data_IF_298275223783
#
_entry.id   IF_298275223783
#
_cell.length_a   1.000
_cell.length_b   1.000
_cell.length_c   1.000
_cell.angle_alpha   90.00
_cell.angle_beta   90.00
_cell.angle_gamma   90.00
#
_symmetry.space_group_name_H-M   'P 1'
#
loop_
_entity.id
_entity.type
_entity.pdbx_description
1 polymer ?
#
# COMPACT_ATOMS: atom_id res chain seq x y z
N UNK A 1 -21.87 -7.16 -16.87
CA UNK A 1 -20.51 -6.47 -18.23
C UNK A 1 -19.20 -6.68 -16.75
N UNK A 2 -18.23 -6.65 -17.04
CA UNK A 2 -17.03 -7.18 -16.19
C UNK A 2 -16.17 -5.50 -16.56
N UNK A 3 -16.59 -4.96 -15.76
CA UNK A 3 -15.72 -3.39 -16.12
C UNK A 3 -14.79 -3.81 -15.99
N UNK A 4 -14.17 -2.83 -17.03
CA UNK A 4 -12.41 -2.70 -17.87
C UNK A 4 -11.31 -1.89 -16.62
N UNK A 5 -10.85 -2.47 -16.24
CA UNK A 5 -9.91 -0.93 -14.86
C UNK A 5 -8.50 -1.49 -15.52
N UNK A 6 -8.29 -0.15 -15.91
CA UNK A 6 -6.77 0.41 -16.61
C UNK A 6 -6.05 0.72 -15.65
N UNK A 7 -4.72 0.52 -15.33
CA UNK A 7 -3.77 1.26 -14.65
C UNK A 7 -2.66 2.44 -15.56
N UNK A 8 -3.18 3.87 -15.37
CA UNK A 8 -2.58 5.05 -15.86
C UNK A 8 -1.03 5.42 -14.63
N UNK A 9 -0.40 5.30 -15.65
CA UNK A 9 0.94 6.18 -15.05
C UNK A 9 1.72 7.36 -15.34
N UNK A 10 1.46 8.43 -14.18
CA UNK A 10 1.18 9.82 -15.24
C UNK A 10 3.05 10.44 -13.97
N UNK A 11 3.94 10.54 -15.35
CA UNK A 11 5.39 11.52 -15.26
C UNK A 11 5.10 12.32 -14.28
N UNK A 12 5.18 12.78 -12.80
CA UNK A 12 5.13 14.41 -12.43
C UNK A 12 6.15 15.02 -12.90
N UNK A 13 6.24 16.09 -12.97
CA UNK A 13 7.15 17.53 -13.20
C UNK A 13 7.49 18.27 -11.79
N UNK A 14 8.17 18.10 -11.39
CA UNK A 14 8.52 18.94 -9.72
C UNK A 14 9.96 19.08 -9.65
N UNK A 15 10.07 19.98 -8.46
CA UNK A 15 10.82 20.69 -8.36
C UNK A 15 12.18 19.92 -7.29
N UNK A 16 13.29 20.40 -6.97
CA UNK A 16 14.18 19.59 -6.22
C UNK A 16 13.65 19.69 -5.05
N UNK A 17 12.70 20.98 -4.62
CA UNK A 17 12.23 20.52 -3.09
C UNK A 17 11.22 19.44 -3.01
N UNK A 18 10.32 19.61 -4.14
CA UNK A 18 9.16 18.73 -3.99
C UNK A 18 9.81 17.19 -4.37
N UNK A 19 10.35 17.35 -4.91
CA UNK A 19 11.08 15.73 -4.94
C UNK A 19 11.58 15.16 -3.46
N UNK A 20 12.30 16.10 -2.77
CA UNK A 20 12.27 15.71 -1.63
C UNK A 20 11.57 16.06 -0.39
N UNK A 21 10.63 16.13 -0.70
CA UNK A 21 9.31 16.37 0.00
C UNK A 21 8.64 14.57 -0.21
N UNK A 22 8.44 14.70 -1.59
CA UNK A 22 7.93 13.12 -1.82
C UNK A 22 8.86 12.06 -0.99
N UNK A 23 9.88 11.98 -1.55
CA UNK A 23 11.27 10.86 -1.40
C UNK A 23 10.77 10.75 0.53
N UNK A 24 10.71 11.82 0.87
CA UNK A 24 10.66 11.83 2.40
C UNK A 24 9.08 11.35 2.77
N UNK A 25 8.12 11.55 2.31
CA UNK A 25 6.84 10.81 2.63
C UNK A 25 6.71 9.48 2.05
N UNK A 26 7.23 8.84 1.04
CA UNK A 26 7.80 7.97 0.54
C UNK A 26 8.25 6.94 1.42
N UNK A 27 9.40 7.91 2.35
CA UNK A 27 10.00 6.69 2.79
C UNK A 27 9.50 6.27 4.08
N UNK A 28 9.10 7.62 5.12
CA UNK A 28 8.31 7.48 6.23
C UNK A 28 6.78 6.38 5.85
N UNK A 29 6.34 6.29 4.89
CA UNK A 29 4.99 5.46 4.95
C UNK A 29 5.87 3.80 4.72
N UNK A 30 6.73 3.89 3.89
CA UNK A 30 7.65 2.33 3.90
C UNK A 30 8.23 1.93 5.09
N UNK A 31 8.44 3.29 6.32
CA UNK A 31 9.29 2.90 7.20
C UNK A 31 7.31 2.29 8.43
N UNK A 32 6.77 2.73 7.97
CA UNK A 32 4.96 2.81 8.69
C UNK A 32 4.82 1.34 8.13
N UNK A 33 4.70 0.69 6.76
CA UNK A 33 4.55 -0.66 6.58
C UNK A 33 5.40 -1.49 7.15
N UNK A 34 6.42 -1.15 7.47
CA UNK A 34 7.50 -2.41 8.39
C UNK A 34 7.06 -2.78 9.34
N UNK A 35 7.14 -1.04 10.18
CA UNK A 35 6.48 -1.07 11.64
C UNK A 35 5.09 -2.19 11.92
N UNK A 36 4.03 -1.43 11.22
CA UNK A 36 2.95 -2.58 11.08
C UNK A 36 3.17 -4.18 10.89
N UNK A 37 3.88 -4.30 10.04
CA UNK A 37 4.34 -5.69 9.54
C UNK A 37 4.68 -6.20 10.56
N UNK A 38 6.00 -5.83 11.38
CA UNK A 38 6.17 -6.45 12.82
C UNK A 38 5.43 -6.49 13.80
N UNK A 39 4.71 -6.05 13.59
CA UNK A 39 3.37 -5.82 14.65
C UNK A 39 2.34 -7.13 14.50
N UNK A 40 2.32 -7.68 12.97
CA UNK A 40 1.31 -8.51 12.58
C UNK A 40 1.88 -9.81 12.56
N UNK A 41 3.45 -9.68 12.98
CA UNK A 41 4.55 -10.84 12.99
C UNK A 41 4.46 -11.26 14.22
N UNK A 42 4.54 -10.53 15.40
CA UNK A 42 4.93 -10.62 16.90
C UNK A 42 3.62 -10.71 17.48
N UNK A 43 2.46 -10.32 17.00
CA UNK A 43 0.62 -10.65 17.50
C UNK A 43 -0.04 -11.75 16.31
N UNK A 44 0.87 -12.81 16.01
CA UNK A 44 -0.28 -14.00 15.89
C UNK A 44 -0.78 -14.05 14.76
N UNK A 45 -0.44 -13.59 13.86
CA UNK A 45 -0.43 -12.67 12.21
C UNK A 45 -2.10 -12.18 12.28
N UNK A 46 -2.52 -11.50 13.26
CA UNK A 46 -3.59 -10.95 13.17
C UNK A 46 -3.65 -9.76 12.14
N UNK A 47 -4.93 -10.43 11.24
CA UNK A 47 -5.17 -9.25 10.13
C UNK A 47 -5.90 -8.63 10.25
N UNK A 48 -7.29 -7.95 11.47
CA UNK A 48 -8.37 -7.90 11.33
C UNK A 48 -7.90 -5.98 11.55
N UNK A 49 -8.25 -5.49 10.04
CA UNK A 49 -7.99 -4.21 10.52
C UNK A 49 -8.21 -3.36 11.07
N UNK A 50 -9.85 -3.66 11.85
CA UNK A 50 -10.44 -2.49 13.17
C UNK A 50 -9.54 -2.71 14.45
N UNK A 51 -8.98 -4.40 15.01
CA UNK A 51 -7.98 -3.87 15.68
C UNK A 51 -6.75 -3.38 15.38
N UNK A 52 -5.94 -3.67 14.36
CA UNK A 52 -5.11 -3.12 14.21
C UNK A 52 -5.38 -1.08 13.92
N UNK A 53 -5.83 -0.76 13.36
CA UNK A 53 -6.47 0.39 13.26
C UNK A 53 -6.15 0.79 14.69
N UNK A 54 -7.15 0.21 15.60
CA UNK A 54 -7.44 0.73 16.69
C UNK A 54 -5.84 0.79 17.75
N UNK A 55 -5.42 -0.10 17.42
CA UNK A 55 -3.81 -0.21 18.72
C UNK A 55 -2.79 0.71 17.84
N UNK A 56 -2.66 0.97 16.21
CA UNK A 56 -1.38 1.54 15.88
C UNK A 56 -1.39 2.69 15.09
N UNK A 57 -2.54 3.25 15.19
CA UNK A 57 -2.73 4.67 14.28
C UNK A 57 -2.65 5.44 15.00
N UNK A 58 -2.61 5.84 16.25
CA UNK A 58 -2.06 7.20 16.90
C UNK A 58 -0.39 7.11 16.72
N UNK A 59 0.26 5.67 16.64
CA UNK A 59 1.65 5.60 16.73
C UNK A 59 2.22 6.06 15.68
N UNK A 60 1.35 5.58 14.39
CA UNK A 60 1.48 5.53 12.97
C UNK A 60 2.22 7.07 12.47
N UNK A 61 0.80 7.99 13.57
CA UNK A 61 0.82 9.06 13.12
C UNK A 61 2.11 10.25 14.11
N UNK A 62 2.25 9.42 15.34
CA UNK A 62 3.01 10.20 16.15
C UNK A 62 4.81 10.45 15.36
N UNK A 63 5.24 8.90 15.19
CA UNK A 63 6.59 7.94 15.28
C UNK A 63 7.01 8.12 13.78
N UNK A 64 5.90 8.56 12.93
CA UNK A 64 6.05 8.71 11.15
C UNK A 64 5.73 9.86 10.78
N UNK A 65 4.64 10.76 11.66
CA UNK A 65 4.36 12.19 10.92
C UNK A 65 3.12 11.97 9.91
N UNK A 66 2.83 10.63 9.70
CA UNK A 66 2.35 10.32 8.87
C UNK A 66 0.29 11.01 9.52
N UNK A 67 -0.17 11.43 7.49
CA UNK A 67 -1.26 12.25 7.43
C UNK A 67 -2.22 10.94 7.50
N UNK A 68 -3.32 10.89 8.22
CA UNK A 68 -4.74 10.17 8.45
C UNK A 68 -4.80 9.19 7.48
N UNK A 69 -4.93 9.49 6.11
CA UNK A 69 -5.02 8.87 5.36
C UNK A 69 -4.18 7.82 5.31
N UNK A 70 -2.56 8.42 5.16
CA UNK A 70 -1.50 7.67 5.13
C UNK A 70 -1.70 6.41 5.98
N UNK A 71 -1.71 6.98 6.99
CA UNK A 71 -1.54 6.07 8.23
C UNK A 71 -2.38 4.34 8.40
N UNK A 72 -4.04 5.19 7.60
CA UNK A 72 -4.56 4.26 7.58
C UNK A 72 -4.30 3.32 6.31
N UNK A 73 -4.00 3.66 5.41
CA UNK A 73 -2.78 3.00 4.43
C UNK A 73 -2.04 2.36 4.28
N UNK A 74 -0.81 2.54 5.39
CA UNK A 74 -0.17 1.81 5.74
C UNK A 74 -0.35 0.35 5.96
N UNK A 75 -1.46 0.74 7.40
CA UNK A 75 -2.24 -0.87 8.08
C UNK A 75 -2.69 -1.73 6.64
N UNK A 76 -3.22 -1.01 5.82
CA UNK A 76 -4.16 -1.71 4.78
C UNK A 76 -2.72 -2.77 4.18
N UNK A 77 -2.18 -1.22 3.86
CA UNK A 77 -0.70 -2.28 2.71
C UNK A 77 -0.13 -3.48 3.92
N UNK A 78 0.09 -3.26 4.59
CA UNK A 78 0.39 -4.48 5.43
C UNK A 78 -0.21 -5.46 5.24
N UNK A 79 -1.36 -5.67 5.54
CA UNK A 79 -2.33 -6.09 5.44
C UNK A 79 -2.52 -7.38 4.38
N UNK A 80 -2.77 -6.45 3.30
CA UNK A 80 -2.78 -6.98 1.65
C UNK A 80 -1.55 -7.60 1.84
N UNK A 81 -0.63 -7.63 1.78
CA UNK A 81 1.10 -8.21 1.76
C UNK A 81 0.88 -9.29 2.29
N UNK A 82 0.48 -9.44 3.77
CA UNK A 82 0.45 -11.16 4.06
C UNK A 82 -0.60 -11.40 3.74
N UNK A 83 -1.73 -10.99 3.31
CA UNK A 83 -2.72 -11.86 2.69
C UNK A 83 -2.47 -12.69 1.38
N UNK A 84 -1.48 -11.91 0.68
CA UNK A 84 -1.24 -12.22 -1.00
C UNK A 84 -0.01 -13.21 -0.41
N UNK A 85 0.57 -13.28 0.86
CA UNK A 85 1.78 -14.16 0.49
C UNK A 85 0.67 -15.31 1.15
N UNK A 86 -0.16 -15.44 2.27
CA UNK A 86 -0.45 -16.53 2.61
C UNK A 86 -1.07 -17.22 0.99
N UNK A 87 -1.49 -16.55 0.54
CA UNK A 87 -2.71 -17.28 -1.45
C UNK A 87 -0.93 -17.75 -2.11
N UNK A 88 0.04 -17.21 -1.99
CA UNK A 88 1.14 -17.33 -3.10
C UNK A 88 2.03 -18.42 -2.67
N UNK A 89 2.62 -18.34 -1.61
CA UNK A 89 3.35 -19.24 -0.95
C UNK A 89 2.67 -20.66 -0.01
N UNK A 90 1.68 -20.16 0.89
CA UNK A 90 0.96 -21.11 1.42
C UNK A 90 -0.43 -21.93 0.94
N UNK A 91 -0.96 -21.60 -0.64
CA UNK A 91 -1.78 -22.21 -1.52
C UNK A 91 -1.91 -23.78 -1.00
N UNK A 92 -0.60 -24.53 -1.83
CA UNK A 92 -0.25 -25.44 -1.96
C UNK A 92 0.51 -26.53 -0.11
N UNK A 93 -0.48 -27.54 0.01
CA UNK A 93 0.07 -27.82 1.47
C UNK A 93 1.82 -28.48 1.11
N UNK A 94 2.37 -28.86 2.38
CA UNK A 94 3.40 -29.15 2.12
C UNK A 94 3.36 -30.75 2.35
N UNK A 95 3.79 -31.56 1.36
CA UNK A 95 3.84 -33.08 0.84
C UNK A 95 4.78 -33.89 1.49
N UNK A 96 4.32 -34.63 2.42
CA UNK A 96 5.34 -35.64 2.62
C UNK A 96 5.29 -37.31 3.03
N UNK A 97 5.94 -38.04 2.67
CA UNK A 97 5.85 -39.79 3.36
C UNK A 97 5.85 -39.84 4.42
N UNK A 98 4.91 -40.56 5.16
CA UNK A 98 4.93 -40.96 6.62
C UNK A 98 5.72 -42.20 6.59
N UNK A 99 6.09 -42.84 7.95
CA UNK A 99 7.22 -44.19 7.83
C UNK A 99 6.74 -45.43 7.41
N UNK A 100 4.99 -45.12 7.42
CA UNK A 100 4.50 -46.25 6.53
C UNK A 100 4.50 -46.33 5.35
N UNK A 101 4.94 -45.14 4.37
CA UNK A 101 5.18 -44.91 2.80
C UNK A 101 3.94 -44.44 2.69
N UNK A 102 2.74 -44.33 3.62
CA UNK A 102 1.47 -43.13 2.84
C UNK A 102 2.24 -41.78 2.57
N UNK A 103 1.44 -41.30 1.99
CA UNK A 103 1.57 -39.54 1.70
C UNK A 103 0.70 -38.89 3.03
N UNK A 104 1.36 -37.98 3.08
CA UNK A 104 0.74 -36.67 4.00
C UNK A 104 0.94 -35.65 3.50
N UNK A 105 0.35 -34.73 4.55
CA UNK A 105 -0.43 -33.02 3.72
C UNK A 105 -0.31 -32.29 5.30
N UNK A 106 0.39 -31.20 5.00
CA UNK A 106 0.01 -30.22 6.11
C UNK A 106 -0.06 -28.97 5.63
N UNK A 107 -1.11 -28.26 5.76
CA UNK A 107 -1.49 -27.34 5.31
C UNK A 107 -0.86 -26.17 5.87
N UNK A 108 -0.45 -25.08 4.85
CA UNK A 108 0.62 -23.77 6.06
C UNK A 108 0.05 -22.48 6.10
N UNK A 109 0.46 -22.69 6.98
CA UNK A 109 -0.16 -20.58 7.56
C UNK A 109 0.92 -20.01 7.54
N UNK A 110 0.49 -18.69 7.70
CA UNK A 110 1.52 -17.59 8.17
C UNK A 110 2.50 -17.74 9.40
N UNK A 111 2.39 -18.83 10.50
CA UNK A 111 3.44 -19.33 11.40
C UNK A 111 3.97 -19.79 10.41
N UNK A 112 4.39 -20.44 9.71
CA UNK A 112 5.76 -21.09 8.70
C UNK A 112 6.95 -20.01 8.04
N UNK A 113 6.31 -18.53 8.27
CA UNK A 113 7.12 -17.39 8.40
C UNK A 113 8.12 -17.36 9.24
N UNK A 114 9.33 -16.98 9.20
CA UNK A 114 10.50 -17.13 9.82
C UNK A 114 10.73 -15.65 10.51
N UNK A 115 10.71 -14.59 9.36
CA UNK A 115 10.72 -13.05 9.74
C UNK A 115 8.80 -12.19 9.13
N UNK A 116 9.40 -10.86 9.55
CA UNK A 116 8.37 -10.46 9.14
C UNK A 116 8.27 -9.77 7.78
N UNK A 117 7.57 -9.59 7.02
CA UNK A 117 7.57 -9.38 5.62
C UNK A 117 7.97 -7.54 5.41
N UNK A 118 9.10 -7.55 4.96
CA UNK A 118 9.75 -6.15 4.82
C UNK A 118 9.71 -5.81 3.42
N UNK A 119 9.04 -4.80 3.42
CA UNK A 119 9.10 -3.33 2.45
C UNK A 119 10.36 -2.94 2.07
N UNK A 120 10.77 -3.35 1.09
CA UNK A 120 12.26 -2.81 1.04
C UNK A 120 12.50 -1.31 0.01
N UNK A 121 11.10 -1.41 -0.81
CA UNK A 121 10.86 0.05 -1.87
C UNK A 121 10.25 1.03 -1.28
N UNK A 122 10.66 2.40 -1.26
CA UNK A 122 10.27 3.22 -0.62
C UNK A 122 8.48 3.51 -1.77
N UNK A 123 7.35 3.89 -1.64
CA UNK A 123 6.23 3.74 -1.53
C UNK A 123 5.48 4.79 -0.81
N UNK A 124 4.10 4.92 -1.32
CA UNK A 124 2.90 5.71 -0.83
C UNK A 124 1.65 5.30 -1.17
N UNK A 125 0.23 4.55 -0.83
CA UNK A 125 -0.60 4.50 -1.38
C UNK A 125 -1.75 5.49 -1.17
N UNK A 126 -2.17 6.73 -1.77
CA UNK A 126 -2.43 7.68 -2.16
C UNK A 126 -3.95 7.53 -2.48
N UNK A 127 -4.81 8.06 -1.40
CA UNK A 127 -6.62 7.87 -1.87
C UNK A 127 -6.94 9.26 -2.46
N UNK A 128 -7.82 9.23 -3.62
CA UNK A 128 -8.31 10.29 -4.52
C UNK A 128 -8.60 10.92 -3.44
N UNK A 129 -8.89 12.08 -3.92
CA UNK A 129 -10.16 13.38 -3.14
C UNK A 129 -9.57 13.58 -1.71
N UNK A 130 -8.54 12.44 -1.27
CA UNK A 130 -8.17 12.58 0.63
C UNK A 130 -6.32 13.05 0.37
N UNK A 131 -5.45 11.88 -0.36
CA UNK A 131 -4.57 12.48 -0.29
C UNK A 131 -3.89 12.97 -1.54
N UNK A 132 -4.53 12.77 -2.28
CA UNK A 132 -4.21 13.53 -3.92
C UNK A 132 -5.44 14.50 -4.38
N UNK A 133 -5.79 14.85 -5.03
CA UNK A 133 -6.61 15.29 -6.12
C UNK A 133 -6.04 16.17 -7.17
N UNK A 134 -6.50 16.29 -8.81
CA UNK A 134 -6.66 16.76 -9.62
C UNK A 134 -7.31 17.93 -9.05
N UNK A 135 -6.54 19.02 -9.71
CA UNK A 135 -6.86 20.85 -9.74
C UNK A 135 -6.77 21.45 -11.01
N UNK A 136 -6.42 22.60 -11.20
CA UNK A 136 -6.38 23.45 -12.26
C UNK A 136 -6.97 22.44 -13.51
N UNK A 137 -8.43 22.19 -13.53
CA UNK A 137 -9.09 21.83 -14.95
C UNK A 137 -8.57 20.05 -15.09
N UNK A 138 -7.55 19.75 -14.21
CA UNK A 138 -7.36 18.27 -14.65
C UNK A 138 -5.46 18.55 -14.71
N UNK A 139 -5.22 19.58 -15.01
CA UNK A 139 -3.65 19.63 -15.29
C UNK A 139 -2.44 19.53 -14.43
N UNK A 140 -2.83 19.37 -12.81
CA UNK A 140 -1.62 19.41 -12.28
C UNK A 140 -2.24 18.50 -11.00
N UNK A 141 -1.71 17.94 -10.30
CA UNK A 141 -2.17 17.58 -9.06
C UNK A 141 -1.94 17.89 -7.89
N UNK A 142 -2.43 17.74 -7.11
CA UNK A 142 -2.38 18.38 -5.53
C UNK A 142 -2.15 17.30 -4.31
N UNK A 143 -0.69 16.74 -3.78
CA UNK A 143 -0.61 15.63 -3.77
C UNK A 143 -0.49 16.15 -1.76
N UNK A 144 -1.11 15.09 -0.77
CA UNK A 144 -0.39 15.19 0.89
C UNK A 144 1.32 14.97 0.37
N UNK A 145 1.64 15.63 1.18
CA UNK A 145 3.31 15.53 2.17
C UNK A 145 3.11 15.24 3.41
N UNK A 146 4.48 15.13 4.10
CA UNK A 146 4.18 14.70 5.74
C UNK A 146 3.96 16.14 6.24
N UNK A 147 4.11 17.18 5.59
CA UNK A 147 3.73 18.42 5.52
C UNK A 147 2.31 19.28 5.51
N UNK A 148 2.50 19.49 3.99
CA UNK A 148 2.08 20.51 3.60
C UNK A 148 1.32 19.80 2.08
N UNK A 149 0.38 20.14 1.78
CA UNK A 149 -0.19 19.62 0.34
C UNK A 149 0.91 20.00 -0.99
N UNK A 150 1.48 19.67 -1.88
CA UNK A 150 2.35 19.96 -3.01
C UNK A 150 1.77 19.55 -4.30
N UNK A 151 1.46 20.97 -5.11
CA UNK A 151 1.16 20.73 -6.35
C UNK A 151 2.14 20.58 -7.60
N UNK A 152 1.83 19.22 -8.42
CA UNK A 152 2.88 19.62 -9.39
C UNK A 152 2.11 19.47 -11.06
N UNK A 153 2.64 19.53 -11.96
CA UNK A 153 2.29 19.02 -13.09
C UNK A 153 2.30 17.47 -13.33
N UNK A 154 1.83 17.70 -14.49
CA UNK A 154 1.83 15.68 -15.07
C UNK A 154 2.23 16.13 -16.76
N UNK A 155 3.18 14.83 -17.48
CA UNK A 155 2.39 14.86 -18.96
C UNK A 155 0.63 14.13 -19.09
N UNK A 156 0.39 14.93 -19.71
CA UNK A 156 -1.34 14.48 -19.61
C UNK A 156 -1.18 14.04 -21.16
N UNK A 157 -0.56 14.28 -22.21
CA UNK A 157 -0.79 13.56 -23.58
C UNK A 157 -1.06 12.27 -23.98
N UNK A 158 -0.06 11.18 -22.99
CA UNK A 158 -0.43 9.50 -23.38
C UNK A 158 -1.63 9.46 -22.98
N UNK A 159 -2.49 10.06 -21.90
CA UNK A 159 -3.68 9.83 -21.15
C UNK A 159 -4.81 10.87 -21.16
N UNK A 160 -4.87 11.68 -22.33
CA UNK A 160 -5.74 12.58 -22.57
C UNK A 160 -7.23 11.99 -23.07
N UNK A 161 -7.13 10.80 -23.32
CA UNK A 161 -8.74 9.89 -23.43
C UNK A 161 -9.05 9.33 -22.30
N UNK A 162 -8.36 9.28 -21.06
CA UNK A 162 -8.85 8.63 -20.10
C UNK A 162 -9.12 9.79 -19.12
N UNK A 163 -8.73 10.98 -19.32
CA UNK A 163 -8.86 12.30 -18.73
C UNK A 163 -10.19 13.01 -18.93
N UNK A 164 -10.55 12.79 -20.05
CA UNK A 164 -11.89 13.42 -21.15
C UNK A 164 -13.17 13.74 -20.10
N UNK A 165 -13.45 12.66 -19.30
CA UNK A 165 -14.58 11.99 -17.91
C UNK A 165 -15.34 11.38 -18.56
N UNK A 166 -14.67 10.64 -19.88
CA UNK A 166 -15.86 9.01 -20.45
C UNK A 166 -15.56 7.88 -19.11
N UNK A 167 -14.14 7.93 -18.21
CA UNK A 167 -13.25 7.34 -17.18
C UNK A 167 -13.61 7.45 -15.96
N UNK A 168 -14.39 6.62 -15.30
CA UNK A 168 -14.46 6.31 -13.84
C UNK A 168 -12.78 6.71 -13.12
N UNK A 169 -12.42 7.70 -12.74
CA UNK A 169 -11.15 7.52 -12.18
C UNK A 169 -11.44 6.77 -10.14
N UNK A 170 -10.63 5.95 -10.36
CA UNK A 170 -10.27 4.80 -9.26
C UNK A 170 -10.35 5.83 -7.74
N UNK A 171 -11.17 5.87 -6.60
CA UNK A 171 -10.70 6.09 -5.68
C UNK A 171 -9.51 5.69 -4.46
N UNK A 172 -9.66 4.08 -4.91
CA UNK A 172 -8.64 3.25 -3.85
C UNK A 172 -7.83 2.53 -4.96
N UNK A 173 -6.50 2.96 -4.82
CA UNK A 173 -5.90 1.61 -4.72
C UNK A 173 -5.42 0.97 -4.09
N UNK A 174 -5.17 -0.42 -4.90
CA UNK A 174 -5.11 -1.85 -4.23
C UNK A 174 -4.24 -1.73 -3.42
#
# INVERSE_FOLDING_TARGET
MSDLTKTIKLRLHVSPEQGILFCQMTEHYRQACNFVSQYIFDNQFNLAYQSLNKELYSDLRVLFGLKSQLAQSSIKTAIARYKTVKQQLFQKPYKYKDQDGSWKYITKTLEWLWTPIFFKRPQADLVRNRDYSFVDNGQSLSINTLGKRTRCTFESKPFSEYLDGSWNLGINQP
#
